data_IF_493728090016
#
_entry.id   IF_493728090016
#
_cell.length_a   1.000
_cell.length_b   1.000
_cell.length_c   1.000
_cell.angle_alpha   90.00
_cell.angle_beta   90.00
_cell.angle_gamma   90.00
#
_symmetry.space_group_name_H-M   'P 1'
#
loop_
_entity.id
_entity.type
_entity.pdbx_description
1 polymer ?
#
# COMPACT_ATOMS: atom_id res chain seq x y z
N UNK A 1 -32.38 26.98 -36.87
CA UNK A 1 -31.82 27.13 -36.13
C UNK A 1 -31.97 26.25 -34.83
N UNK A 2 -32.38 25.18 -34.66
CA UNK A 2 -32.40 24.00 -33.55
C UNK A 2 -31.68 23.41 -33.62
N UNK A 3 -31.20 22.54 -34.44
CA UNK A 3 -30.98 21.55 -34.96
C UNK A 3 -28.79 21.14 -34.73
N UNK A 4 -28.40 22.62 -35.17
CA UNK A 4 -27.20 22.95 -34.82
C UNK A 4 -26.84 22.82 -33.37
N UNK A 5 -27.82 23.40 -32.77
CA UNK A 5 -27.24 23.48 -30.88
C UNK A 5 -27.16 22.13 -30.23
N UNK A 6 -28.19 21.37 -30.72
CA UNK A 6 -28.03 20.24 -30.12
C UNK A 6 -26.65 19.56 -30.38
N UNK A 7 -26.34 19.67 -31.27
CA UNK A 7 -24.80 18.58 -31.79
C UNK A 7 -23.50 19.50 -30.94
N UNK A 8 -23.47 20.59 -30.67
CA UNK A 8 -22.64 21.63 -29.73
C UNK A 8 -22.96 21.56 -28.38
N UNK A 9 -23.72 20.57 -27.29
CA UNK A 9 -23.98 20.50 -26.89
C UNK A 9 -23.77 18.49 -26.36
N UNK A 10 -23.90 18.16 -26.98
CA UNK A 10 -23.82 16.68 -27.44
C UNK A 10 -22.38 16.12 -27.00
N UNK A 11 -21.60 17.41 -28.39
CA UNK A 11 -19.95 17.16 -28.24
C UNK A 11 -19.12 17.71 -27.01
N UNK A 12 -19.95 18.73 -26.13
CA UNK A 12 -19.39 19.04 -25.24
C UNK A 12 -19.53 18.44 -23.29
N UNK A 13 -20.86 17.51 -23.74
CA UNK A 13 -21.20 15.89 -22.84
C UNK A 13 -20.41 15.19 -23.16
N UNK A 14 -20.08 14.79 -23.90
CA UNK A 14 -19.08 13.52 -24.84
C UNK A 14 -17.75 14.19 -24.08
N UNK A 15 -17.20 15.41 -24.12
CA UNK A 15 -15.97 16.07 -24.12
C UNK A 15 -15.70 15.69 -22.77
N UNK A 16 -16.65 15.95 -21.49
CA UNK A 16 -16.82 16.05 -20.23
C UNK A 16 -16.50 14.86 -19.39
N UNK A 17 -17.11 13.48 -20.80
CA UNK A 17 -16.40 12.27 -19.49
C UNK A 17 -15.67 11.15 -20.04
N UNK A 18 -14.60 12.18 -20.97
CA UNK A 18 -13.38 11.46 -20.83
C UNK A 18 -12.33 12.02 -19.94
N UNK A 19 -12.36 12.18 -19.02
CA UNK A 19 -11.19 12.54 -17.96
C UNK A 19 -10.46 11.40 -17.78
N UNK A 20 -9.28 11.22 -18.98
CA UNK A 20 -8.22 10.66 -19.25
C UNK A 20 -7.29 10.83 -17.50
N UNK A 21 -7.37 9.98 -16.17
CA UNK A 21 -6.60 9.62 -15.66
C UNK A 21 -5.44 9.64 -16.00
N UNK A 22 -4.37 11.07 -15.75
CA UNK A 22 -3.13 11.39 -16.07
C UNK A 22 -2.62 10.17 -15.46
N UNK A 23 -1.63 9.56 -15.82
CA UNK A 23 -0.22 9.23 -15.32
C UNK A 23 0.64 10.08 -14.48
N UNK A 24 0.78 10.30 -12.84
CA UNK A 24 1.45 10.83 -12.40
C UNK A 24 3.23 9.94 -11.87
N UNK A 25 4.32 10.58 -12.53
CA UNK A 25 5.41 10.28 -12.40
C UNK A 25 5.49 10.68 -10.55
N UNK A 26 5.94 9.53 -9.70
CA UNK A 26 6.31 9.75 -8.39
C UNK A 26 8.17 9.83 -7.82
N UNK A 27 8.05 10.64 -7.41
CA UNK A 27 9.79 10.70 -6.58
C UNK A 27 9.90 8.92 -6.00
N UNK A 28 10.78 8.38 -6.50
CA UNK A 28 11.09 7.09 -5.58
C UNK A 28 12.43 7.21 -6.35
N UNK A 29 13.12 5.96 -4.79
CA UNK A 29 14.45 5.17 -4.57
C UNK A 29 14.23 3.72 -4.57
N UNK A 30 14.90 2.64 -4.88
CA UNK A 30 15.05 2.02 -5.50
C UNK A 30 16.66 0.51 -4.91
N UNK A 31 16.77 -0.13 -4.54
CA UNK A 31 17.84 -1.19 -3.97
C UNK A 31 17.34 -2.73 -4.79
N UNK A 32 18.27 -2.83 -5.60
CA UNK A 32 18.25 -4.79 -6.01
C UNK A 32 19.44 -5.12 -4.83
N UNK A 33 19.19 -6.25 -4.59
CA UNK A 33 19.93 -6.72 -3.62
C UNK A 33 21.06 -7.26 -4.65
N UNK A 34 22.37 -7.79 -4.10
CA UNK A 34 23.01 -9.13 -4.78
C UNK A 34 22.07 -10.24 -4.66
N UNK A 35 22.72 -11.37 -5.81
CA UNK A 35 21.81 -12.62 -5.78
C UNK A 35 22.19 -13.14 -4.74
N UNK A 36 20.93 -13.44 -4.35
CA UNK A 36 20.65 -14.38 -2.52
C UNK A 36 20.81 -15.64 -3.06
N UNK A 37 21.83 -16.11 -2.42
CA UNK A 37 21.97 -17.85 -2.20
C UNK A 37 21.00 -18.23 -1.69
N UNK A 38 20.84 -19.97 -1.77
CA UNK A 38 20.19 -20.75 -1.95
C UNK A 38 19.10 -20.99 -0.45
N UNK A 39 19.81 -20.61 0.39
CA UNK A 39 19.27 -20.79 1.96
C UNK A 39 17.77 -20.00 2.01
N UNK A 40 17.45 -19.31 1.21
CA UNK A 40 16.14 -18.88 0.98
C UNK A 40 15.12 -19.88 0.12
N UNK A 41 15.35 -20.59 -0.37
CA UNK A 41 14.84 -21.98 -1.27
C UNK A 41 13.68 -22.84 0.06
N UNK A 42 13.77 -22.97 1.35
CA UNK A 42 12.94 -23.35 1.94
C UNK A 42 11.96 -22.08 2.99
N UNK A 43 12.15 -20.93 2.23
CA UNK A 43 10.98 -20.13 2.79
C UNK A 43 10.15 -19.78 1.33
N UNK A 44 8.60 -20.40 1.11
CA UNK A 44 8.16 -19.43 -0.31
C UNK A 44 8.69 -17.91 0.14
N UNK A 45 8.99 -17.74 -1.54
CA UNK A 45 9.73 -16.24 -1.70
C UNK A 45 8.11 -15.66 -1.05
N UNK A 46 9.09 -14.61 -0.13
CA UNK A 46 7.92 -13.97 0.59
C UNK A 46 6.99 -13.27 0.05
N UNK A 47 5.71 -12.83 0.09
CA UNK A 47 5.14 -12.43 -0.43
C UNK A 47 5.57 -10.99 -0.45
N UNK A 48 5.42 -10.15 -1.57
CA UNK A 48 5.55 -8.77 -1.56
C UNK A 48 4.72 -7.82 -0.54
N UNK A 49 5.01 -7.12 0.15
CA UNK A 49 4.56 -6.34 1.36
C UNK A 49 4.92 -4.64 0.96
N UNK A 50 4.08 -3.94 2.02
CA UNK A 50 4.28 -2.19 1.40
C UNK A 50 3.70 -1.74 3.35
N UNK A 51 5.04 -1.13 3.75
CA UNK A 51 4.75 -0.69 4.94
C UNK A 51 5.41 0.79 4.99
N UNK A 52 5.01 1.64 5.91
CA UNK A 52 5.27 3.37 6.15
C UNK A 52 6.50 3.31 6.45
N UNK A 53 7.69 3.82 6.39
CA UNK A 53 8.37 4.22 7.22
C UNK A 53 8.40 6.03 7.10
N UNK A 54 8.74 6.65 8.51
CA UNK A 54 8.35 7.81 8.38
C UNK A 54 7.02 8.53 7.54
N UNK A 55 8.00 8.98 6.64
CA UNK A 55 6.02 9.74 5.74
C UNK A 55 6.75 8.96 4.06
N UNK A 56 7.68 7.91 3.64
CA UNK A 56 8.02 6.81 2.48
C UNK A 56 7.22 6.01 2.87
N UNK A 57 6.79 5.58 1.30
CA UNK A 57 6.07 4.03 1.33
C UNK A 57 7.45 3.37 0.78
N UNK A 58 7.54 2.23 1.80
CA UNK A 58 8.32 1.12 1.22
C UNK A 58 7.86 -0.22 1.03
N UNK A 59 8.08 -0.50 -0.01
CA UNK A 59 7.84 -1.59 -1.66
C UNK A 59 8.88 -2.53 -1.09
N UNK A 60 8.74 -3.76 -0.55
CA UNK A 60 9.85 -4.99 -0.56
C UNK A 60 8.66 -6.46 -1.26
N UNK A 61 9.61 -6.36 -2.88
CA UNK A 61 9.29 -7.44 -2.90
C UNK A 61 10.70 -8.02 -3.89
N UNK A 62 10.21 -9.47 -4.32
CA UNK A 62 11.55 -10.54 -4.30
C UNK A 62 11.40 -10.81 -6.29
N UNK A 63 12.30 -11.42 -6.72
CA UNK A 63 12.09 -11.92 -8.21
C UNK A 63 13.38 -12.97 -8.44
N UNK A 64 12.41 -13.98 -9.28
CA UNK A 64 13.87 -14.87 -9.53
C UNK A 64 13.98 -14.48 -11.33
N UNK A 65 15.02 -14.30 -11.26
CA UNK A 65 15.48 -13.94 -13.04
C UNK A 65 17.14 -13.91 -12.99
N UNK A 66 17.19 -13.90 -14.60
CA UNK A 66 19.24 -14.41 -14.37
C UNK A 66 19.69 -13.93 -14.21
N UNK A 67 21.39 -14.31 -13.70
CA UNK A 67 22.11 -13.30 -12.87
C UNK A 67 22.76 -12.10 -13.06
N UNK A 68 22.40 -12.33 -14.32
CA UNK A 68 23.88 -11.26 -15.41
C UNK A 68 22.87 -10.10 -15.46
N UNK A 69 21.34 -10.00 -15.43
CA UNK A 69 20.19 -9.17 -15.31
C UNK A 69 20.22 -7.58 -14.48
N UNK A 70 20.08 -6.40 -14.72
CA UNK A 70 19.97 -5.43 -13.82
C UNK A 70 19.09 -5.04 -14.46
N UNK A 71 18.30 -4.93 -13.08
CA UNK A 71 16.57 -4.64 -12.57
C UNK A 71 15.81 -2.85 -12.40
N UNK A 72 15.32 -2.85 -13.24
CA UNK A 72 14.96 -1.19 -13.03
C UNK A 72 13.06 -1.06 -13.14
N UNK A 73 12.70 -0.95 -11.69
CA UNK A 73 11.47 -0.91 -11.55
C UNK A 73 11.21 0.84 -12.27
N UNK A 74 10.21 0.84 -12.54
CA UNK A 74 9.53 2.37 -13.43
C UNK A 74 8.34 2.43 -12.03
N UNK A 75 7.90 3.32 -11.16
CA UNK A 75 6.83 3.19 -10.43
C UNK A 75 6.13 5.06 -11.25
N UNK A 76 4.81 4.29 -11.14
CA UNK A 76 3.64 5.49 -11.38
C UNK A 76 2.67 5.38 -10.74
N UNK A 77 1.91 6.80 -10.26
CA UNK A 77 0.75 6.62 -9.60
C UNK A 77 0.03 6.87 -10.35
N UNK A 78 -1.39 6.45 -10.51
CA UNK A 78 -2.87 6.50 -10.52
C UNK A 78 -3.70 6.57 -9.56
N UNK A 79 -4.14 8.09 -8.54
CA UNK A 79 -5.03 7.82 -7.81
C UNK A 79 -4.56 7.30 -6.55
N UNK A 80 -5.28 6.35 -6.37
CA UNK A 80 -4.82 5.61 -5.13
C UNK A 80 -4.14 4.18 -5.39
N UNK A 81 -3.55 4.27 -6.85
CA UNK A 81 -3.29 2.25 -7.07
C UNK A 81 -1.46 3.07 -8.17
N UNK A 82 -0.87 2.38 -7.36
CA UNK A 82 0.44 2.17 -7.54
C UNK A 82 0.97 1.13 -8.36
N UNK A 83 1.01 1.58 -9.60
CA UNK A 83 2.10 0.46 -11.00
C UNK A 83 3.51 0.63 -11.00
N UNK A 84 4.13 -0.68 -10.78
CA UNK A 84 5.26 -1.02 -10.89
C UNK A 84 5.58 -1.61 -11.98
N UNK A 85 6.30 -1.31 -12.93
CA UNK A 85 6.79 -2.29 -14.15
C UNK A 85 8.43 -2.44 -13.55
N UNK A 86 8.81 -3.53 -13.77
CA UNK A 86 10.12 -3.80 -14.31
C UNK A 86 10.57 -4.19 -15.30
N UNK A 87 11.62 -3.62 -16.09
CA UNK A 87 12.17 -3.48 -16.95
C UNK A 87 13.75 -4.30 -16.38
N UNK A 88 14.06 -5.63 -16.55
CA UNK A 88 14.87 -6.59 -16.58
C UNK A 88 15.90 -6.27 -17.42
N UNK A 89 17.34 -5.94 -17.44
CA UNK A 89 17.87 -6.09 -18.64
C UNK A 89 19.36 -6.94 -18.70
N UNK A 90 19.34 -7.80 -19.69
CA UNK A 90 20.97 -9.12 -19.08
C UNK A 90 20.91 -9.37 -20.45
N UNK A 91 22.14 -10.66 -20.83
CA UNK A 91 21.95 -11.03 -21.67
C UNK A 91 22.00 -12.55 -21.44
N UNK A 92 21.98 -13.60 -22.25
CA UNK A 92 21.16 -14.62 -21.27
C UNK A 92 22.39 -15.07 -20.96
N UNK A 93 21.93 -16.01 -19.64
CA UNK A 93 23.19 -16.63 -18.61
C UNK A 93 22.96 -18.07 -18.42
N UNK A 94 23.35 -18.58 -18.03
CA UNK A 94 23.01 -20.60 -17.89
C UNK A 94 22.77 -20.15 -16.18
N UNK A 95 22.43 -19.25 -15.34
CA UNK A 95 22.04 -19.12 -14.01
C UNK A 95 20.60 -17.96 -13.67
N UNK A 96 19.87 -18.72 -12.94
CA UNK A 96 19.03 -18.28 -12.12
C UNK A 96 19.21 -17.44 -10.50
N UNK A 97 18.52 -15.99 -10.57
CA UNK A 97 18.97 -15.67 -9.15
C UNK A 97 17.54 -14.87 -8.67
N UNK A 98 16.99 -14.89 -7.48
CA UNK A 98 16.93 -14.28 -6.61
C UNK A 98 17.08 -12.95 -5.56
N UNK A 99 16.57 -12.27 -6.25
CA UNK A 99 16.54 -10.52 -6.14
C UNK A 99 15.64 -9.82 -5.25
N UNK A 100 16.10 -9.42 -4.40
CA UNK A 100 15.69 -8.66 -3.34
C UNK A 100 15.59 -7.12 -3.88
N UNK A 101 13.81 -6.36 -4.04
CA UNK A 101 13.94 -5.43 -4.50
C UNK A 101 13.32 -3.89 -3.67
N UNK A 102 13.45 -3.52 -3.03
CA UNK A 102 13.48 -2.49 -2.20
C UNK A 102 13.03 -1.21 -2.69
N UNK A 103 11.97 -0.66 -2.86
CA UNK A 103 11.56 0.32 -3.30
C UNK A 103 10.89 1.62 -2.61
N UNK A 104 11.39 2.63 -2.47
CA UNK A 104 10.81 3.84 -1.64
C UNK A 104 10.08 4.94 -2.10
N UNK A 105 9.23 4.98 -2.36
CA UNK A 105 8.00 6.49 -2.69
C UNK A 105 7.90 7.41 -1.94
N UNK A 106 8.82 8.70 -2.19
CA UNK A 106 8.94 9.50 -1.27
C UNK A 106 7.65 10.53 -1.56
N UNK A 107 7.14 11.26 -0.91
CA UNK A 107 6.07 12.33 -0.42
C UNK A 107 4.95 12.15 -0.95
N UNK A 108 3.92 10.65 -0.74
CA UNK A 108 3.15 10.13 -0.85
C UNK A 108 1.78 10.50 0.48
N UNK A 109 0.96 10.99 0.08
CA UNK A 109 -0.04 11.46 0.89
C UNK A 109 -0.35 9.81 1.71
N UNK A 110 -0.39 10.06 2.60
CA UNK A 110 -0.45 8.74 4.02
C UNK A 110 -2.02 8.56 3.86
N UNK A 111 -2.20 7.72 3.19
CA UNK A 111 -3.82 6.97 2.51
C UNK A 111 -3.40 5.36 2.52
N UNK A 112 -4.75 4.44 2.11
CA UNK A 112 -4.47 3.11 1.36
C UNK A 112 -4.33 3.57 0.03
N UNK A 113 -3.47 2.46 -0.34
CA UNK A 113 -3.37 2.31 -2.15
C UNK A 113 -3.33 1.06 -2.15
N UNK A 114 -3.81 0.40 -3.78
CA UNK A 114 -3.29 -0.56 -4.33
C UNK A 114 -1.88 -0.59 -5.05
N UNK A 115 -1.41 -1.80 -5.20
CA UNK A 115 -0.23 -1.42 -5.53
C UNK A 115 -0.38 -3.26 -6.71
N UNK A 116 0.02 -2.92 -7.71
CA UNK A 116 0.11 -3.60 -8.73
C UNK A 116 1.94 -3.77 -9.32
N UNK A 117 1.80 -4.80 -9.64
CA UNK A 117 3.63 -5.40 -9.89
C UNK A 117 3.17 -6.03 -11.51
N UNK A 118 3.90 -5.15 -12.40
CA UNK A 118 3.80 -5.94 -14.00
C UNK A 118 5.45 -6.51 -14.06
N UNK A 119 5.73 -7.74 -14.45
CA UNK A 119 7.00 -7.90 -14.85
C UNK A 119 7.26 -7.67 -16.12
N UNK A 120 8.24 -7.66 -16.72
CA UNK A 120 9.30 -7.60 -17.76
C UNK A 120 8.10 -7.99 -19.29
N UNK A 121 7.66 -7.27 -20.10
CA UNK A 121 7.40 -7.31 -21.76
C UNK A 121 8.64 -7.79 -22.25
N UNK A 122 9.25 -9.05 -22.53
CA UNK A 122 9.81 -9.81 -23.70
C UNK A 122 9.32 -8.53 -25.25
N UNK A 123 10.66 -7.62 -25.64
CA UNK A 123 10.82 -6.64 -26.24
C UNK A 123 9.38 -7.21 -27.71
N UNK A 124 9.23 -7.94 -27.77
CA UNK A 124 9.03 -8.39 -29.61
C UNK A 124 7.33 -9.26 -29.17
N UNK A 125 6.65 -9.90 -27.96
CA UNK A 125 5.83 -10.77 -28.01
C UNK A 125 4.78 -9.93 -27.47
N UNK A 126 4.30 -10.34 -25.83
CA UNK A 126 3.27 -9.70 -25.25
C UNK A 126 3.08 -8.54 -24.44
N UNK A 127 2.53 -8.49 -23.94
CA UNK A 127 1.90 -7.60 -23.41
C UNK A 127 2.68 -7.46 -21.56
N UNK A 128 3.35 -6.81 -20.86
CA UNK A 128 3.18 -7.04 -19.52
C UNK A 128 2.37 -7.16 -18.32
N UNK A 129 2.79 -8.66 -18.05
CA UNK A 129 1.27 -9.55 -17.12
C UNK A 129 2.08 -9.16 -15.31
N UNK A 130 0.41 -8.73 -15.23
CA UNK A 130 0.50 -8.19 -13.45
C UNK A 130 1.29 -9.84 -12.89
N UNK A 131 2.20 -9.50 -12.21
CA UNK A 131 2.88 -10.83 -10.83
C UNK A 131 2.37 -10.54 -9.50
N UNK A 132 1.98 -9.66 -9.45
CA UNK A 132 1.58 -9.39 -8.04
C UNK A 132 0.69 -8.37 -7.61
N UNK A 133 -0.38 -8.34 -7.39
CA UNK A 133 -1.40 -7.22 -6.56
C UNK A 133 -1.95 -7.17 -5.11
N UNK A 134 -1.43 -6.34 -4.60
CA UNK A 134 -1.67 -6.24 -2.86
C UNK A 134 -2.20 -4.90 -2.86
N UNK A 135 -1.96 -4.46 -1.00
CA UNK A 135 -2.81 -3.48 -0.68
C UNK A 135 -2.08 -2.75 0.69
N UNK A 136 -1.79 -1.99 0.62
CA UNK A 136 -1.75 -0.87 1.96
C UNK A 136 -2.44 -0.55 2.51
N UNK A 137 -3.16 -0.68 3.49
CA UNK A 137 -3.36 -0.02 4.47
C UNK A 137 -2.85 0.96 5.76
N UNK A 138 -3.13 2.18 5.23
CA UNK A 138 -3.19 2.76 6.57
C UNK A 138 -3.48 2.42 7.93
N UNK A 139 -4.47 1.71 7.96
CA UNK A 139 -5.24 1.44 9.23
C UNK A 139 -4.32 0.72 10.12
N UNK A 140 -3.31 -0.30 9.20
CA UNK A 140 -2.25 -1.44 9.84
C UNK A 140 -1.15 -0.54 10.44
N UNK A 141 -1.06 0.65 10.29
CA UNK A 141 0.21 1.39 11.13
C UNK A 141 -0.22 1.93 12.81
N UNK A 142 -1.20 2.03 13.01
CA UNK A 142 -1.79 2.32 13.96
C UNK A 142 -1.58 1.22 15.08
N UNK A 143 -1.01 1.85 16.08
CA UNK A 143 -0.56 0.81 17.07
C UNK A 143 -1.40 0.91 18.74
N UNK A 144 -2.11 1.38 18.87
CA UNK A 144 -2.81 1.31 19.60
C UNK A 144 -3.69 0.02 19.77
N UNK A 145 -4.38 -0.37 21.21
CA UNK A 145 -4.19 -1.78 22.17
C UNK A 145 -5.95 -1.61 22.29
N UNK A 146 -6.59 -2.49 21.89
CA UNK A 146 -7.77 -3.18 22.53
C UNK A 146 -8.00 -3.76 23.49
N UNK A 147 -8.28 -3.42 24.60
CA UNK A 147 -9.33 -3.92 25.82
C UNK A 147 -9.90 -5.18 25.68
N UNK A 148 -10.28 -5.23 24.46
CA UNK A 148 -11.74 -6.00 23.87
C UNK A 148 -12.95 -6.64 25.21
N UNK A 149 -13.10 -5.31 25.73
CA UNK A 149 -14.12 -5.87 26.77
C UNK A 149 -15.37 -6.08 26.15
N UNK A 150 -16.35 -6.02 27.13
CA UNK A 150 -17.66 -6.48 26.62
C UNK A 150 -18.29 -5.08 26.31
N UNK A 151 -19.39 -4.79 25.65
CA UNK A 151 -19.94 -4.02 24.82
C UNK A 151 -21.66 -4.33 24.21
N UNK A 152 -22.12 -3.52 23.97
CA UNK A 152 -23.70 -3.31 23.79
C UNK A 152 -23.79 -2.61 21.95
N UNK A 153 -23.04 -1.37 22.28
CA UNK A 153 -23.10 -0.65 21.32
C UNK A 153 -21.85 0.11 21.22
N UNK A 154 -21.76 1.09 20.41
CA UNK A 154 -19.99 1.74 20.04
C UNK A 154 -20.25 2.78 20.98
N UNK A 155 -21.45 3.45 21.62
CA UNK A 155 -21.14 4.32 23.16
C UNK A 155 -20.52 3.76 24.42
N UNK A 156 -20.96 2.25 24.43
CA UNK A 156 -19.86 1.52 25.79
C UNK A 156 -18.93 1.97 25.21
N UNK A 157 -18.03 1.76 24.17
CA UNK A 157 -16.33 2.13 23.58
C UNK A 157 -16.23 3.41 24.00
N UNK A 158 -14.98 3.16 24.59
CA UNK A 158 -14.51 4.98 24.63
C UNK A 158 -12.89 4.69 24.83
N UNK A 159 -12.29 5.59 24.06
CA UNK A 159 -11.05 6.13 24.36
C UNK A 159 -10.16 6.54 25.06
N UNK A 160 -9.00 5.69 25.87
CA UNK A 160 -8.73 6.18 26.98
C UNK A 160 -6.89 5.69 26.69
N UNK A 161 -6.29 5.77 27.91
CA UNK A 161 -4.68 5.82 27.90
C UNK A 161 -4.46 7.02 27.74
N UNK A 162 -2.95 7.36 28.12
CA UNK A 162 -2.79 8.50 27.86
C UNK A 162 -2.22 9.38 26.95
N UNK A 163 -2.02 8.54 26.22
CA UNK A 163 -2.00 9.41 24.59
C UNK A 163 -3.05 9.15 23.70
N UNK A 164 -4.56 8.88 24.41
CA UNK A 164 -5.94 8.10 23.34
C UNK A 164 -5.26 6.60 22.77
N UNK A 165 -4.35 5.95 23.08
CA UNK A 165 -3.86 4.59 22.49
C UNK A 165 -5.01 3.31 22.66
N UNK A 166 -5.95 3.34 23.48
CA UNK A 166 -6.06 2.35 24.48
C UNK A 166 -8.00 2.33 23.50
N UNK A 167 -8.69 1.34 23.09
CA UNK A 167 -9.90 1.13 22.87
C UNK A 167 -10.60 0.15 24.03
N UNK A 168 -11.10 0.78 25.06
CA UNK A 168 -11.53 -0.28 26.23
C UNK A 168 -13.30 0.09 26.21
N UNK A 169 -14.08 -0.97 27.24
CA UNK A 169 -15.55 -0.68 27.35
C UNK A 169 -15.38 -0.08 28.81
N UNK A 170 -16.92 0.90 28.78
CA UNK A 170 -16.82 1.65 29.78
C UNK A 170 -16.90 0.95 31.17
N UNK A 171 -17.26 -0.77 31.22
CA UNK A 171 -17.85 -1.81 31.90
C UNK A 171 -16.45 -2.25 32.50
N UNK A 172 -15.29 -1.87 31.88
CA UNK A 172 -13.62 -1.81 32.72
C UNK A 172 -13.34 -0.52 33.38
N UNK A 173 -12.32 -1.19 34.27
CA UNK A 173 -11.27 -0.43 34.75
C UNK A 173 -10.65 0.73 34.53
N UNK A 174 -10.15 1.76 34.32
CA UNK A 174 -9.61 2.75 34.17
C UNK A 174 -7.70 1.92 33.24
N UNK A 175 -7.70 2.14 32.08
CA UNK A 175 -6.06 1.23 31.97
C UNK A 175 -5.08 2.97 31.84
N UNK A 176 -4.16 2.55 32.88
CA UNK A 176 -2.85 3.49 33.11
C UNK A 176 -1.70 2.78 32.14
N UNK A 177 -1.62 3.44 31.09
CA UNK A 177 -0.39 3.25 29.96
C UNK A 177 0.51 4.94 30.27
N UNK A 178 1.78 4.33 29.63
CA UNK A 178 2.74 5.49 29.79
C UNK A 178 2.45 6.97 28.73
N UNK A 179 2.81 7.67 29.36
CA UNK A 179 2.78 9.17 28.87
C UNK A 179 3.84 9.14 27.91
N UNK A 180 4.39 8.85 27.28
CA UNK A 180 4.96 8.47 25.83
C UNK A 180 4.37 8.77 24.52
N UNK A 181 4.49 9.99 23.52
CA UNK A 181 3.38 9.66 22.76
C UNK A 181 4.45 9.54 21.75
N UNK A 182 2.98 8.62 20.59
CA UNK A 182 3.77 8.01 19.24
C UNK A 182 3.35 8.70 18.39
N UNK A 183 3.64 8.78 17.23
CA UNK A 183 2.96 9.11 16.43
C UNK A 183 1.65 8.23 15.23
N UNK A 184 2.18 6.82 15.78
CA UNK A 184 0.71 5.94 15.28
C UNK A 184 -0.29 5.47 16.35
N UNK A 185 -0.62 6.49 17.50
CA UNK A 185 -1.13 6.43 18.30
C UNK A 185 -2.72 7.19 17.79
N UNK A 186 -2.26 8.37 17.08
CA UNK A 186 -3.12 9.26 16.65
C UNK A 186 -4.50 8.93 15.89
N UNK A 187 -5.03 7.87 16.28
CA UNK A 187 -5.86 7.57 15.63
C UNK A 187 -7.19 7.91 14.65
N UNK A 188 -7.10 9.67 14.77
CA UNK A 188 -7.54 9.91 13.71
C UNK A 188 -7.35 10.33 12.72
N UNK A 189 -5.95 11.01 12.67
CA UNK A 189 -5.41 10.35 11.33
C UNK A 189 -5.01 9.10 10.62
N UNK A 190 -5.51 8.11 11.31
CA UNK A 190 -5.58 6.89 10.40
C UNK A 190 -7.01 6.06 10.31
N UNK A 191 -7.64 7.39 10.48
CA UNK A 191 -9.24 7.12 9.99
C UNK A 191 -9.62 5.96 10.83
N UNK A 192 -9.74 5.80 12.40
CA UNK A 192 -9.80 4.37 12.89
C UNK A 192 -10.62 5.12 14.02
N UNK A 193 -11.70 4.30 14.87
CA UNK A 193 -12.62 4.66 15.77
C UNK A 193 -12.33 3.54 16.60
N UNK A 194 -13.07 3.60 17.92
CA UNK A 194 -12.70 2.71 18.78
C UNK A 194 -14.72 2.29 18.93
N UNK A 195 -14.87 1.35 18.64
CA UNK A 195 -16.32 0.77 18.16
C UNK A 195 -16.61 -0.88 18.92
N UNK A 196 -17.67 -1.16 18.76
CA UNK A 196 -18.39 -2.38 19.09
C UNK A 196 -18.70 -3.23 18.21
N UNK A 197 -17.41 -4.01 18.34
CA UNK A 197 -17.63 -5.47 16.89
C UNK A 197 -17.52 -6.59 17.76
N UNK A 198 -18.73 -7.41 17.49
CA UNK A 198 -19.35 -8.46 17.97
C UNK A 198 -19.35 -8.63 19.08
N UNK A 199 -19.72 -7.80 20.15
CA UNK A 199 -20.00 -8.13 21.44
C UNK A 199 -18.42 -6.90 22.32
N UNK A 200 -17.48 -6.68 21.35
CA UNK A 200 -16.12 -6.57 22.18
C UNK A 200 -15.64 -4.83 21.69
N UNK A 201 -15.36 -4.16 22.52
CA UNK A 201 -14.85 -3.02 21.71
C UNK A 201 -13.43 -3.30 21.63
N UNK A 202 -13.20 -2.52 20.42
CA UNK A 202 -11.94 -2.97 18.84
C UNK A 202 -11.86 -1.22 18.52
N UNK A 203 -10.48 -1.07 17.54
CA UNK A 203 -10.59 -0.29 17.26
C UNK A 203 -10.86 -0.57 15.87
N UNK A 204 -11.37 0.31 15.21
CA UNK A 204 -11.85 0.12 13.59
C UNK A 204 -11.55 0.89 12.35
#
# INVERSE_FOLDING_TARGET
MKKEFLVLILIFVFASLFQFSKFQSVSYEYNVSSCLKENFLNQNLSKPKAFWINNDLVIEHFVSYVCCAKIFPKVSLKENKIIIFEENRGDVCRCICNYKILIKIHSLPKKNYSIEIYGIKYKDIHKPKLLENFSVSLKNEFCGISTFGKCFSDKDCIVDGCNSEVCRSVFEDKVFTVCQWKECYNWKKFGIECKCINGKCQWK
#
